data_IF_963732408683
#
_entry.id   IF_963732408683
#
_cell.length_a   1.000
_cell.length_b   1.000
_cell.length_c   1.000
_cell.angle_alpha   90.00
_cell.angle_beta   90.00
_cell.angle_gamma   90.00
#
_symmetry.space_group_name_H-M   'P 1'
#
loop_
_entity.id
_entity.type
_entity.pdbx_description
1 polymer ?
#
# COMPACT_ATOMS: atom_id res chain seq x y z
N UNK A 1 -26.54 35.75 12.27
CA UNK A 1 -25.80 34.99 12.89
C UNK A 1 -24.21 35.25 12.72
N UNK A 2 -23.91 35.22 13.44
CA UNK A 2 -21.76 35.83 13.14
C UNK A 2 -21.34 34.35 12.50
N UNK A 3 -20.14 34.39 11.77
CA UNK A 3 -19.01 33.47 11.24
C UNK A 3 -18.97 32.66 11.86
N UNK A 4 -18.35 31.30 11.60
CA UNK A 4 -17.52 30.73 12.28
C UNK A 4 -16.49 31.49 12.63
N UNK A 5 -15.67 31.13 13.79
CA UNK A 5 -14.84 31.95 14.81
C UNK A 5 -15.14 33.00 15.49
N UNK A 6 -16.37 33.67 15.36
CA UNK A 6 -16.65 34.63 15.83
C UNK A 6 -18.25 34.73 16.81
N UNK A 7 -18.19 35.49 17.91
CA UNK A 7 -19.43 35.60 18.43
C UNK A 7 -19.89 37.25 18.76
N UNK A 8 -21.48 37.19 19.01
CA UNK A 8 -21.81 38.11 18.98
C UNK A 8 -21.28 38.91 20.62
N UNK A 9 -21.16 39.99 20.76
CA UNK A 9 -20.80 40.84 21.56
C UNK A 9 -21.31 42.26 20.88
N UNK A 10 -22.19 42.51 22.42
CA UNK A 10 -22.86 44.34 22.10
C UNK A 10 -23.84 44.18 20.78
N UNK A 11 -23.83 43.11 19.75
CA UNK A 11 -24.72 43.29 18.91
C UNK A 11 -23.74 43.66 17.85
N UNK A 12 -22.85 43.23 17.90
CA UNK A 12 -21.65 43.14 17.17
C UNK A 12 -20.93 41.75 16.70
N UNK A 13 -20.24 41.26 15.69
CA UNK A 13 -20.00 39.60 16.32
C UNK A 13 -17.84 39.92 15.70
N UNK A 14 -17.49 39.16 16.95
CA UNK A 14 -16.32 40.28 17.35
C UNK A 14 -15.36 38.89 17.10
N UNK A 15 -14.22 38.72 16.05
CA UNK A 15 -13.40 37.46 16.40
C UNK A 15 -12.74 36.80 17.39
N UNK A 16 -13.03 36.00 17.98
CA UNK A 16 -12.86 35.30 18.90
C UNK A 16 -11.50 34.33 18.15
N UNK A 17 -11.39 33.84 17.84
CA UNK A 17 -10.82 32.68 16.50
C UNK A 17 -10.53 32.85 15.25
N UNK A 18 -8.97 32.79 14.93
CA UNK A 18 -8.76 33.04 13.03
C UNK A 18 -7.81 32.11 12.98
N UNK A 19 -8.56 31.51 11.70
CA UNK A 19 -7.62 30.61 10.94
C UNK A 19 -6.84 30.89 10.15
N UNK A 20 -5.22 30.20 9.09
CA UNK A 20 -4.83 30.77 8.55
C UNK A 20 -5.02 29.91 7.40
N UNK A 21 -5.56 29.15 7.14
CA UNK A 21 -5.66 28.35 5.68
C UNK A 21 -7.13 28.26 5.54
N UNK A 22 -7.26 29.06 4.10
CA UNK A 22 -9.01 29.27 3.89
C UNK A 22 -9.85 27.46 3.52
N UNK A 23 -10.49 27.49 4.50
CA UNK A 23 -12.04 26.52 4.25
C UNK A 23 -11.08 25.41 4.36
N UNK A 24 -10.27 25.09 5.52
CA UNK A 24 -9.02 24.12 5.91
C UNK A 24 -8.95 23.50 4.52
N UNK A 25 -7.51 24.45 3.98
CA UNK A 25 -7.47 23.89 2.73
C UNK A 25 -6.07 22.76 3.00
N UNK A 26 -6.49 21.71 2.86
CA UNK A 26 -5.29 20.71 3.22
C UNK A 26 -3.99 20.66 2.53
N UNK A 27 -3.74 21.74 1.61
CA UNK A 27 -1.74 21.83 0.98
C UNK A 27 -1.58 22.77 1.79
N UNK A 28 -2.20 24.00 2.70
CA UNK A 28 -1.50 25.20 2.82
C UNK A 28 -1.73 24.33 4.51
N UNK A 29 -0.72 24.38 5.52
CA UNK A 29 -0.33 24.50 7.22
C UNK A 29 -1.30 25.69 7.76
N UNK A 30 -2.58 24.89 8.15
CA UNK A 30 -3.65 26.01 9.26
C UNK A 30 -2.98 26.15 10.70
N UNK A 31 -2.94 27.20 11.07
CA UNK A 31 -2.42 27.69 12.00
C UNK A 31 -3.85 28.42 12.75
N UNK A 32 -4.16 27.98 14.25
CA UNK A 32 -5.19 28.50 14.94
C UNK A 32 -4.95 29.78 15.72
N UNK A 33 -5.12 30.56 15.77
CA UNK A 33 -5.06 31.71 17.14
C UNK A 33 -6.45 31.71 17.60
N UNK A 34 -6.71 32.18 18.98
CA UNK A 34 -7.74 31.87 19.72
C UNK A 34 -6.92 33.86 20.24
N UNK A 35 -8.45 34.82 20.28
CA UNK A 35 -7.95 36.17 21.17
C UNK A 35 -8.41 35.91 22.64
N UNK A 36 -9.25 34.78 23.21
CA UNK A 36 -9.98 34.71 24.70
C UNK A 36 -9.07 33.78 25.11
N UNK A 37 -7.91 34.01 25.89
CA UNK A 37 -7.62 33.80 26.97
C UNK A 37 -9.31 34.00 27.98
N UNK A 38 -10.00 33.52 28.64
CA UNK A 38 -11.28 33.54 29.23
C UNK A 38 -10.95 34.70 30.23
N UNK A 39 -11.98 36.18 30.27
CA UNK A 39 -11.65 36.25 31.59
C UNK A 39 -11.13 35.09 33.02
N UNK A 40 -10.03 34.55 33.82
CA UNK A 40 -9.40 33.77 34.10
C UNK A 40 -9.14 32.31 33.90
N UNK A 41 -8.74 32.20 32.74
CA UNK A 41 -8.39 30.92 32.35
C UNK A 41 -6.91 31.20 31.47
N UNK A 42 -5.97 29.82 31.48
CA UNK A 42 -5.26 30.21 30.69
C UNK A 42 -5.10 30.21 29.28
N UNK A 43 -3.90 31.22 28.70
CA UNK A 43 -3.59 31.51 27.89
C UNK A 43 -3.52 30.07 26.87
N UNK A 44 -4.20 29.54 25.75
CA UNK A 44 -3.74 28.61 24.95
C UNK A 44 -2.91 28.88 24.14
N UNK A 45 -1.73 28.54 23.66
CA UNK A 45 -0.91 28.66 22.67
C UNK A 45 -1.26 28.42 21.49
N UNK A 46 -1.18 29.18 20.27
CA UNK A 46 -1.01 29.10 18.94
C UNK A 46 -1.26 27.72 18.48
N UNK A 47 -2.36 26.92 17.86
CA UNK A 47 -2.46 25.31 17.88
C UNK A 47 -2.08 25.61 16.17
N UNK A 48 -1.20 24.43 15.30
CA UNK A 48 -1.33 24.29 14.13
C UNK A 48 -1.49 23.16 13.25
N UNK A 49 -1.55 23.01 11.96
CA UNK A 49 -1.99 21.54 11.67
C UNK A 49 -0.68 20.78 11.61
N UNK A 50 -0.65 19.35 12.08
CA UNK A 50 0.11 18.66 12.02
C UNK A 50 0.41 17.50 11.25
N UNK A 51 0.97 16.36 11.25
CA UNK A 51 1.12 15.38 10.45
C UNK A 51 0.93 14.26 11.30
N UNK A 52 0.15 13.13 11.74
CA UNK A 52 0.11 12.09 12.74
C UNK A 52 1.35 11.28 12.60
N UNK A 53 1.56 10.15 13.26
CA UNK A 53 2.26 9.16 13.17
C UNK A 53 2.21 8.25 11.94
N UNK A 54 0.72 8.20 11.81
CA UNK A 54 0.38 7.16 10.38
C UNK A 54 0.34 8.12 9.35
N UNK A 55 0.96 9.47 9.12
CA UNK A 55 0.77 9.98 8.06
C UNK A 55 -0.01 10.99 7.52
N UNK A 56 -1.25 10.92 8.62
CA UNK A 56 -2.58 11.36 7.94
C UNK A 56 -2.24 13.23 8.46
N UNK A 57 -3.20 14.28 7.92
CA UNK A 57 -3.39 15.68 8.43
C UNK A 57 -3.72 15.32 9.36
N UNK A 58 -3.48 15.94 10.41
CA UNK A 58 -4.52 16.50 11.48
C UNK A 58 -4.54 18.14 11.47
N UNK A 59 -5.37 18.10 10.87
CA UNK A 59 -6.00 20.06 10.84
C UNK A 59 -6.75 20.51 12.25
N UNK A 60 -6.34 21.85 12.37
CA UNK A 60 -7.40 22.23 13.83
C UNK A 60 -7.57 23.48 12.58
N UNK A 61 -8.95 23.57 13.50
CA UNK A 61 -10.08 24.50 12.93
C UNK A 61 -11.06 25.56 13.71
N UNK A 62 -11.12 26.73 13.57
CA UNK A 62 -12.21 27.21 14.14
C UNK A 62 -13.54 27.28 14.58
N UNK A 63 -13.71 26.84 15.63
CA UNK A 63 -15.39 26.39 16.01
C UNK A 63 -16.07 27.17 16.35
N UNK A 64 -17.62 27.06 16.93
CA UNK A 64 -18.13 28.36 17.45
C UNK A 64 -18.02 29.29 18.15
N UNK A 65 -16.93 28.58 19.18
CA UNK A 65 -17.01 28.83 20.65
C UNK A 65 -15.95 28.46 21.47
N UNK A 66 -15.38 27.41 20.65
CA UNK A 66 -14.18 26.82 20.71
C UNK A 66 -13.08 26.52 19.80
N UNK A 67 -11.89 25.99 19.52
CA UNK A 67 -11.26 25.52 18.77
C UNK A 67 -11.27 23.87 18.87
N UNK A 68 -11.95 23.43 17.47
CA UNK A 68 -12.48 22.05 17.28
C UNK A 68 -10.69 21.13 16.97
N UNK A 69 -10.85 20.13 17.55
CA UNK A 69 -9.95 19.19 17.39
C UNK A 69 -10.27 18.53 16.39
N UNK A 70 -8.73 18.45 15.82
CA UNK A 70 -8.01 17.54 14.73
C UNK A 70 -9.11 16.51 13.80
N UNK A 71 -9.36 17.31 12.74
CA UNK A 71 -10.13 16.37 11.82
C UNK A 71 -9.01 16.37 10.88
N UNK A 72 -8.57 14.73 11.17
CA UNK A 72 -8.01 13.81 10.16
C UNK A 72 -8.54 13.91 8.79
N UNK A 73 -7.39 14.32 7.72
CA UNK A 73 -8.10 14.39 6.81
C UNK A 73 -6.57 13.75 5.83
N UNK A 74 -7.76 12.82 5.11
CA UNK A 74 -6.32 12.03 3.99
C UNK A 74 -5.83 12.74 2.98
N UNK A 75 -4.41 13.04 2.38
CA UNK A 75 -4.15 13.66 1.84
C UNK A 75 -4.53 13.25 0.29
N UNK A 76 -4.15 13.97 -1.09
CA UNK A 76 -4.76 13.58 -2.06
C UNK A 76 -4.38 12.45 -2.76
N UNK A 77 -4.44 12.16 -3.41
CA UNK A 77 -3.01 10.58 -4.01
C UNK A 77 -1.68 11.21 -4.58
N UNK A 78 -1.06 10.71 -4.21
CA UNK A 78 0.40 11.00 -4.39
C UNK A 78 0.71 12.03 -3.62
N UNK A 79 0.26 12.45 -2.81
CA UNK A 79 0.39 13.64 -1.53
C UNK A 79 0.78 13.01 -0.19
N UNK A 80 1.86 13.40 0.91
CA UNK A 80 1.51 13.04 2.30
C UNK A 80 1.77 14.18 2.82
N UNK A 81 1.34 13.93 4.18
CA UNK A 81 1.42 14.97 5.20
C UNK A 81 2.73 15.55 5.58
N UNK A 82 3.87 16.63 5.56
CA UNK A 82 4.75 16.96 5.33
C UNK A 82 4.82 18.54 6.40
N UNK A 83 5.14 18.70 7.53
CA UNK A 83 4.86 19.91 8.15
C UNK A 83 3.63 20.43 8.31
N UNK A 84 2.62 19.50 8.42
CA UNK A 84 1.05 19.74 8.66
C UNK A 84 0.43 20.59 7.67
N UNK A 85 0.78 19.67 6.38
CA UNK A 85 0.34 20.14 5.07
C UNK A 85 0.61 19.02 4.26
N UNK A 86 -0.90 19.07 3.65
CA UNK A 86 -0.59 17.67 2.45
C UNK A 86 0.68 18.19 0.98
N UNK A 87 1.89 17.34 1.23
CA UNK A 87 2.65 17.77 0.30
C UNK A 87 3.11 16.41 -0.89
N UNK A 88 3.10 17.15 -1.92
CA UNK A 88 3.41 16.27 -3.05
C UNK A 88 4.99 15.59 -2.46
N UNK A 89 4.89 14.15 -2.67
CA UNK A 89 5.61 13.38 -1.97
C UNK A 89 6.62 13.23 -3.62
N UNK A 90 7.08 13.44 -4.48
CA UNK A 90 7.11 13.14 -5.72
C UNK A 90 9.00 12.78 -5.54
N UNK A 91 8.75 11.96 -6.30
CA UNK A 91 9.82 11.06 -6.52
C UNK A 91 9.73 10.62 -7.87
N UNK A 92 10.02 11.07 -9.17
CA UNK A 92 9.87 10.85 -10.12
C UNK A 92 11.53 11.27 -11.33
N UNK A 93 11.46 10.81 -12.25
CA UNK A 93 11.94 10.65 -13.06
C UNK A 93 11.48 10.69 -15.18
N UNK A 94 12.33 11.32 -15.55
CA UNK A 94 12.01 12.00 -16.70
C UNK A 94 12.39 10.94 -17.73
N UNK A 95 11.57 10.36 -18.67
CA UNK A 95 12.09 9.85 -19.74
C UNK A 95 11.67 10.49 -21.10
N UNK A 96 12.29 9.99 -22.26
CA UNK A 96 12.41 10.42 -23.39
C UNK A 96 10.96 9.37 -24.29
N UNK A 97 10.33 9.94 -25.09
CA UNK A 97 8.94 8.98 -25.98
C UNK A 97 10.07 8.05 -26.98
N UNK A 98 9.24 6.92 -27.40
CA UNK A 98 10.34 6.13 -28.10
C UNK A 98 11.68 5.63 -27.97
N UNK A 99 12.04 5.28 -26.60
CA UNK A 99 12.83 4.74 -25.69
C UNK A 99 12.90 3.25 -26.03
N UNK A 100 12.28 2.87 -25.84
CA UNK A 100 11.63 1.26 -26.12
C UNK A 100 12.20 1.07 -24.57
N UNK A 101 12.73 -0.33 -23.81
CA UNK A 101 12.49 -0.35 -22.89
C UNK A 101 13.70 0.63 -22.26
N UNK A 102 13.18 0.58 -20.63
CA UNK A 102 14.27 1.56 -19.80
C UNK A 102 14.06 1.33 -18.44
N UNK A 103 15.56 1.07 -17.71
CA UNK A 103 15.64 0.14 -16.71
C UNK A 103 16.14 1.20 -15.61
N UNK A 104 14.87 1.63 -14.66
CA UNK A 104 14.98 2.45 -13.50
C UNK A 104 15.77 1.73 -12.23
N UNK A 105 16.55 2.59 -11.79
CA UNK A 105 16.92 1.69 -10.65
C UNK A 105 17.34 3.02 -9.20
N UNK A 106 17.82 2.42 -7.71
CA UNK A 106 17.57 3.63 -7.16
C UNK A 106 18.18 5.09 -7.30
N UNK A 107 19.17 5.12 -8.33
CA UNK A 107 19.58 6.46 -8.75
C UNK A 107 18.97 7.32 -9.48
N UNK A 108 17.84 6.25 -10.43
CA UNK A 108 16.73 7.27 -11.12
C UNK A 108 15.47 7.73 -9.93
N UNK A 109 15.08 6.79 -8.96
CA UNK A 109 14.17 6.50 -8.23
C UNK A 109 14.51 6.21 -6.85
N UNK A 110 15.02 7.42 -5.91
CA UNK A 110 15.55 6.81 -4.94
C UNK A 110 15.02 6.53 -3.56
N UNK A 111 13.46 6.70 -3.42
CA UNK A 111 12.85 6.49 -2.51
C UNK A 111 11.70 5.10 -2.91
N UNK A 112 11.43 4.73 -4.38
CA UNK A 112 11.23 3.71 -4.85
C UNK A 112 11.49 2.62 -4.69
N UNK A 113 12.80 2.84 -5.30
CA UNK A 113 13.82 1.30 -5.37
C UNK A 113 15.03 1.71 -5.23
N UNK A 114 14.69 2.06 -3.65
CA UNK A 114 16.21 2.21 -2.36
C UNK A 114 16.51 0.57 -2.35
N UNK A 115 17.91 0.17 -2.00
CA UNK A 115 18.50 -1.28 -1.60
C UNK A 115 17.38 -1.19 -0.15
N UNK A 116 17.10 -2.47 -0.35
CA UNK A 116 16.26 -3.35 1.35
C UNK A 116 17.50 -4.21 1.38
N UNK A 117 16.73 -5.03 3.37
CA UNK A 117 17.15 -6.27 3.52
C UNK A 117 16.43 -6.61 4.16
N UNK A 118 16.11 -7.56 3.95
CA UNK A 118 14.96 -8.54 4.14
C UNK A 118 15.80 -9.80 5.39
N UNK A 119 15.03 -8.83 6.86
CA UNK A 119 15.45 -9.52 7.88
C UNK A 119 14.30 -10.73 8.25
N UNK A 120 15.20 -11.98 7.91
CA UNK A 120 14.56 -13.03 8.37
C UNK A 120 14.42 -13.31 9.93
N UNK A 121 14.11 -14.17 10.25
CA UNK A 121 14.54 -15.05 11.80
C UNK A 121 15.33 -15.32 12.12
N UNK A 122 16.39 -15.79 10.55
CA UNK A 122 17.79 -16.51 10.95
C UNK A 122 18.65 -15.37 10.93
N UNK A 123 18.61 -14.73 9.13
CA UNK A 123 19.54 -13.68 9.32
C UNK A 123 18.92 -12.61 8.10
N UNK A 124 19.60 -11.59 7.89
CA UNK A 124 19.60 -10.56 6.84
C UNK A 124 20.17 -10.95 5.81
N UNK A 125 18.89 -10.59 4.90
CA UNK A 125 19.46 -10.56 2.68
C UNK A 125 19.40 -9.44 2.27
N UNK A 126 20.49 -8.93 1.99
CA UNK A 126 20.63 -7.50 1.47
C UNK A 126 19.78 -7.58 -0.02
N UNK A 127 19.33 -6.77 -0.69
CA UNK A 127 18.71 -6.92 -2.06
C UNK A 127 18.59 -4.97 -2.36
N UNK A 128 18.64 -5.73 -3.92
CA UNK A 128 18.23 -4.24 -4.66
C UNK A 128 17.04 -4.24 -5.82
N UNK A 129 16.66 -3.30 -6.13
CA UNK A 129 15.01 -3.10 -6.79
C UNK A 129 15.71 -2.40 -7.47
N UNK A 130 14.43 -2.92 -8.66
CA UNK A 130 14.99 -2.50 -10.36
C UNK A 130 13.45 -2.28 -10.88
N UNK A 131 12.92 -1.47 -11.87
CA UNK A 131 11.69 -0.78 -12.52
C UNK A 131 12.00 -1.36 -14.11
N UNK A 132 11.46 -1.94 -14.72
CA UNK A 132 11.80 -2.02 -16.43
C UNK A 132 10.71 -1.29 -17.10
N UNK A 133 10.79 0.03 -17.46
CA UNK A 133 9.75 0.06 -18.08
C UNK A 133 9.73 0.16 -19.75
N UNK A 134 8.27 0.27 -20.28
CA UNK A 134 8.51 0.44 -21.94
C UNK A 134 7.87 1.67 -22.26
N UNK A 135 8.67 2.90 -22.88
CA UNK A 135 8.37 4.24 -23.35
C UNK A 135 8.41 3.91 -24.95
N UNK A 136 6.97 3.55 -25.68
CA UNK A 136 6.71 4.13 -26.62
C UNK A 136 6.60 5.26 -27.26
N UNK A 137 6.68 5.38 -28.19
CA UNK A 137 6.43 6.39 -28.69
C UNK A 137 5.16 7.13 -28.89
N UNK A 138 5.29 8.72 -29.15
CA UNK A 138 3.49 9.21 -28.83
C UNK A 138 3.14 8.93 -30.50
N UNK A 139 1.91 8.45 -30.78
CA UNK A 139 0.96 8.53 -31.77
C UNK A 139 0.17 9.03 -32.25
N UNK A 140 0.06 9.56 -33.28
CA UNK A 140 -1.31 10.19 -33.85
C UNK A 140 -2.65 9.53 -33.97
N UNK A 141 -3.34 9.12 -33.07
CA UNK A 141 -4.32 8.12 -33.18
C UNK A 141 -5.28 8.62 -33.01
N UNK A 142 -6.60 7.32 -33.28
CA UNK A 142 -7.93 8.30 -32.22
C UNK A 142 -8.09 6.97 -30.81
N UNK A 143 -8.31 8.01 -29.81
CA UNK A 143 -8.67 6.80 -28.74
C UNK A 143 -9.92 5.95 -28.22
N UNK A 144 -9.96 5.10 -28.86
CA UNK A 144 -11.24 4.21 -29.58
C UNK A 144 -11.94 3.80 -28.16
N UNK A 145 -11.74 4.13 -26.80
CA UNK A 145 -12.94 4.50 -25.70
C UNK A 145 -13.93 5.91 -26.18
N UNK A 146 -13.22 6.98 -26.36
CA UNK A 146 -14.26 7.97 -26.99
C UNK A 146 -14.45 8.56 -28.20
N UNK A 147 -13.73 8.24 -28.90
CA UNK A 147 -13.31 8.31 -30.35
C UNK A 147 -12.93 10.08 -30.22
N UNK A 148 -12.19 10.24 -29.59
CA UNK A 148 -11.25 11.40 -30.20
C UNK A 148 -10.01 11.75 -30.79
N UNK A 149 -9.69 11.77 -31.48
CA UNK A 149 -8.23 12.06 -32.39
C UNK A 149 -7.74 12.94 -31.43
N UNK A 150 -6.27 12.25 -31.38
CA UNK A 150 -5.23 13.05 -30.46
C UNK A 150 -3.73 12.45 -30.57
N UNK A 151 -2.69 12.67 -29.81
CA UNK A 151 -1.19 12.36 -29.96
C UNK A 151 -1.26 11.89 -28.71
N UNK A 152 -0.80 10.34 -28.81
CA UNK A 152 -0.95 9.56 -26.86
C UNK A 152 0.26 8.80 -27.24
N UNK A 153 0.68 9.07 -25.71
CA UNK A 153 1.56 7.78 -25.74
C UNK A 153 0.54 6.17 -25.56
N UNK A 154 0.77 5.37 -27.00
CA UNK A 154 0.01 4.37 -26.60
C UNK A 154 0.40 3.15 -26.00
N UNK A 155 -0.05 2.28 -24.77
CA UNK A 155 0.24 1.07 -24.83
C UNK A 155 -0.66 -0.17 -25.12
N UNK A 156 0.05 -0.65 -25.89
CA UNK A 156 -1.05 -1.93 -26.86
C UNK A 156 -1.15 -2.95 -25.85
N UNK A 157 -2.46 -3.84 -26.24
CA UNK A 157 -3.15 -5.05 -25.99
C UNK A 157 -2.02 -6.35 -25.42
N UNK A 158 -2.09 -6.69 -24.84
CA UNK A 158 -1.11 -8.01 -24.37
C UNK A 158 0.46 -7.85 -24.39
N UNK A 159 0.78 -5.95 -24.63
CA UNK A 159 1.89 -5.96 -24.95
C UNK A 159 2.65 -5.65 -23.24
N UNK A 160 3.86 -5.42 -22.92
CA UNK A 160 4.68 -5.13 -21.40
C UNK A 160 4.16 -3.59 -21.12
N UNK A 161 3.88 -3.38 -20.01
CA UNK A 161 3.93 -1.87 -19.84
C UNK A 161 5.31 -1.92 -18.77
N UNK A 162 5.25 -2.42 -17.62
CA UNK A 162 6.69 -2.96 -17.14
C UNK A 162 6.83 -4.18 -16.20
N UNK A 163 8.28 -4.00 -15.71
CA UNK A 163 8.30 -5.05 -14.91
C UNK A 163 9.26 -4.63 -13.51
N UNK A 164 8.62 -5.34 -12.36
CA UNK A 164 9.36 -4.60 -11.36
C UNK A 164 10.10 -6.00 -10.82
N UNK A 165 11.52 -5.86 -10.24
CA UNK A 165 12.32 -7.08 -9.83
C UNK A 165 12.88 -6.65 -8.77
N UNK A 166 12.75 -7.47 -7.44
CA UNK A 166 13.42 -7.32 -6.21
C UNK A 166 14.83 -8.39 -6.55
N UNK A 167 15.88 -8.27 -6.14
CA UNK A 167 16.98 -9.11 -6.46
C UNK A 167 17.98 -9.19 -5.42
N UNK A 168 18.18 -10.58 -4.26
CA UNK A 168 18.68 -10.36 -3.35
C UNK A 168 19.87 -11.12 -4.23
N UNK A 169 21.29 -10.01 -3.48
CA UNK A 169 22.43 -10.29 -3.61
C UNK A 169 23.17 -11.86 -3.01
N UNK A 170 22.39 -12.26 -1.95
CA UNK A 170 22.96 -13.79 -1.90
C UNK A 170 20.93 -14.15 -1.29
N UNK A 171 20.55 -15.17 -2.08
CA UNK A 171 19.27 -15.72 -2.22
C UNK A 171 18.96 -15.65 -0.36
N UNK A 172 17.59 -15.52 -0.56
CA UNK A 172 17.17 -15.35 0.92
C UNK A 172 16.97 -16.99 1.32
N UNK A 173 16.59 -17.53 2.58
CA UNK A 173 16.57 -18.96 2.92
C UNK A 173 15.87 -18.84 4.09
N UNK A 174 15.06 -20.12 3.62
CA UNK A 174 13.90 -20.31 4.87
C UNK A 174 14.33 -22.14 4.84
N UNK A 175 14.57 -22.63 6.18
CA UNK A 175 14.45 -23.91 6.56
C UNK A 175 12.91 -24.76 6.18
N UNK A 176 12.81 -26.08 5.65
CA UNK A 176 11.87 -26.45 5.43
C UNK A 176 11.58 -27.18 6.53
N UNK A 177 9.94 -26.50 6.98
CA UNK A 177 9.63 -26.99 8.21
C UNK A 177 8.47 -27.77 8.43
N UNK A 178 7.63 -28.53 8.87
CA UNK A 178 6.49 -28.93 9.28
C UNK A 178 5.76 -28.00 10.10
N UNK A 179 3.92 -28.07 10.31
CA UNK A 179 3.16 -26.90 11.02
C UNK A 179 3.76 -26.86 12.29
N UNK A 180 4.89 -27.52 12.79
CA UNK A 180 5.10 -27.02 14.52
C UNK A 180 6.63 -26.45 14.01
N UNK A 181 6.84 -26.19 12.99
CA UNK A 181 8.51 -25.31 13.07
C UNK A 181 9.29 -26.36 12.81
N UNK A 182 9.39 -28.01 13.29
CA UNK A 182 10.40 -28.77 13.14
C UNK A 182 10.46 -29.15 11.42
N UNK A 183 12.07 -29.36 11.55
CA UNK A 183 12.44 -29.90 10.01
C UNK A 183 12.29 -30.44 9.56
N UNK A 184 11.21 -30.88 8.27
CA UNK A 184 10.72 -31.93 7.99
C UNK A 184 10.87 -31.75 6.13
N UNK A 185 11.56 -32.77 5.53
CA UNK A 185 12.09 -32.64 4.25
C UNK A 185 10.54 -32.49 3.16
N UNK A 186 9.53 -33.07 3.69
CA UNK A 186 8.33 -33.11 3.02
C UNK A 186 7.39 -32.11 3.64
N UNK A 187 7.91 -30.92 5.08
CA UNK A 187 7.14 -29.74 5.21
C UNK A 187 6.91 -28.72 3.96
N UNK A 188 5.79 -28.30 4.42
CA UNK A 188 5.26 -27.15 3.70
C UNK A 188 5.10 -25.77 4.21
N UNK A 189 5.86 -25.53 4.95
CA UNK A 189 6.32 -24.13 5.37
C UNK A 189 7.68 -23.50 5.58
N UNK A 190 7.98 -22.30 5.44
CA UNK A 190 8.62 -21.45 5.09
C UNK A 190 9.31 -20.41 6.49
N UNK A 191 9.33 -20.33 7.86
CA UNK A 191 8.29 -20.45 9.06
C UNK A 191 9.53 -18.94 9.15
N UNK A 192 11.03 -19.05 8.65
CA UNK A 192 11.85 -18.24 8.51
C UNK A 192 11.35 -16.77 8.36
N UNK A 193 10.94 -16.85 7.11
CA UNK A 193 10.04 -15.76 5.93
C UNK A 193 8.98 -15.33 6.78
N UNK A 194 8.45 -16.11 7.98
CA UNK A 194 6.99 -15.59 8.46
C UNK A 194 7.10 -14.26 9.68
N UNK A 195 6.31 -13.45 9.67
CA UNK A 195 6.04 -12.33 10.76
C UNK A 195 7.46 -11.54 10.21
N UNK A 196 7.71 -11.00 9.45
CA UNK A 196 9.28 -10.40 8.75
C UNK A 196 8.53 -9.75 7.69
N UNK A 197 9.55 -8.51 7.58
CA UNK A 197 9.13 -7.25 6.95
C UNK A 197 9.91 -7.73 5.52
N UNK A 198 9.03 -7.63 4.59
CA UNK A 198 9.55 -6.98 3.31
C UNK A 198 9.39 -6.14 2.48
N UNK A 199 10.18 -5.22 1.87
CA UNK A 199 10.02 -3.96 1.27
C UNK A 199 9.86 -4.58 0.15
N UNK A 200 8.75 -4.18 -0.61
CA UNK A 200 8.64 -4.30 -2.44
C UNK A 200 8.11 -2.59 -2.81
N UNK A 201 9.29 -2.23 -3.62
CA UNK A 201 9.02 -0.31 -4.05
C UNK A 201 9.05 0.24 -3.22
N UNK A 202 8.33 0.70 -2.85
CA UNK A 202 7.91 2.37 -1.59
C UNK A 202 7.40 1.36 -0.29
N UNK A 203 6.76 0.04 -0.25
CA UNK A 203 5.68 -0.59 0.43
C UNK A 203 6.57 -2.03 1.09
N UNK A 204 6.42 -1.45 2.63
CA UNK A 204 6.86 -2.44 3.51
C UNK A 204 5.55 -3.23 4.05
N UNK A 205 5.84 -4.56 3.99
CA UNK A 205 4.19 -5.48 4.08
C UNK A 205 5.24 -6.58 5.19
N UNK A 206 4.28 -7.22 6.04
CA UNK A 206 4.51 -8.45 6.87
C UNK A 206 4.28 -9.76 5.78
N UNK A 207 5.62 -10.64 5.89
CA UNK A 207 5.19 -11.57 5.61
C UNK A 207 4.64 -12.49 6.38
N UNK A 208 3.14 -12.95 6.02
CA UNK A 208 2.11 -13.42 7.15
C UNK A 208 2.43 -14.83 6.59
N UNK A 209 2.19 -15.37 5.61
CA UNK A 209 2.57 -16.60 4.98
C UNK A 209 3.51 -16.35 4.26
N UNK A 210 4.66 -18.16 4.56
CA UNK A 210 5.43 -18.57 3.47
C UNK A 210 5.13 -19.85 3.28
N UNK A 211 4.46 -20.54 2.41
CA UNK A 211 4.18 -21.71 1.60
C UNK A 211 5.17 -22.30 0.50
N UNK A 212 5.14 -23.91 0.78
CA UNK A 212 5.53 -24.60 -0.43
C UNK A 212 3.83 -24.99 -1.30
N UNK A 213 2.94 -24.44 -2.19
CA UNK A 213 2.17 -24.66 -2.34
C UNK A 213 1.20 -25.80 -3.52
N UNK A 214 2.34 -26.46 -4.31
CA UNK A 214 2.39 -27.28 -4.71
C UNK A 214 2.47 -28.75 -4.57
N UNK A 215 1.09 -29.48 -4.08
CA UNK A 215 1.22 -30.78 -3.56
C UNK A 215 1.78 -31.97 -4.53
N UNK A 216 2.06 -31.33 -5.86
CA UNK A 216 2.87 -32.30 -6.96
C UNK A 216 3.78 -32.13 -6.62
N UNK A 217 4.69 -30.83 -6.55
CA UNK A 217 6.16 -30.64 -6.72
C UNK A 217 6.54 -29.42 -5.91
N UNK A 218 6.39 -29.67 -4.13
CA UNK A 218 6.25 -28.76 -3.09
C UNK A 218 8.10 -27.96 -3.52
N UNK A 219 8.83 -28.98 -3.70
CA UNK A 219 10.42 -28.19 -3.55
C UNK A 219 10.38 -27.53 -4.78
N UNK A 220 9.37 -27.14 -5.96
CA UNK A 220 9.58 -26.04 -6.96
C UNK A 220 8.42 -25.14 -7.05
N UNK A 221 7.90 -24.79 -5.44
CA UNK A 221 6.65 -23.77 -5.85
C UNK A 221 6.67 -23.25 -4.27
N UNK A 222 6.45 -21.70 -4.66
CA UNK A 222 6.51 -20.97 -3.17
C UNK A 222 5.42 -20.17 -3.09
N UNK A 223 4.76 -19.76 -2.15
CA UNK A 223 3.47 -18.60 -2.13
C UNK A 223 3.73 -17.83 -0.50
N UNK A 224 4.00 -16.53 -1.50
CA UNK A 224 4.25 -15.45 -0.33
C UNK A 224 2.14 -14.90 -0.01
N UNK A 225 1.71 -14.84 1.04
CA UNK A 225 0.97 -13.90 1.50
C UNK A 225 1.14 -13.02 2.23
N UNK A 226 1.61 -11.45 1.79
CA UNK A 226 1.71 -10.13 2.22
C UNK A 226 0.49 -9.48 3.05
N UNK A 227 1.34 -8.64 3.66
CA UNK A 227 -0.17 -7.99 4.15
C UNK A 227 0.84 -6.67 5.10
N UNK A 228 -0.33 -5.43 4.52
CA UNK A 228 0.15 -4.56 4.95
C UNK A 228 -1.37 -3.96 5.84
N UNK A 229 -1.10 -2.57 6.34
CA UNK A 229 -2.56 -2.09 6.84
C UNK A 229 -1.74 -0.69 7.96
N UNK A 230 -3.23 0.17 7.96
CA UNK A 230 -3.50 1.41 8.34
C UNK A 230 -2.91 1.50 10.12
N UNK A 231 -3.27 0.03 10.50
CA UNK A 231 -2.80 0.10 12.09
C UNK A 231 -2.71 -2.15 11.94
N UNK A 232 -1.95 -2.38 13.15
CA UNK A 232 -1.61 -3.12 13.07
C UNK A 232 -1.76 -3.08 15.02
N UNK A 233 -2.45 -4.32 15.47
CA UNK A 233 -2.20 -4.71 16.85
C UNK A 233 -2.67 -6.05 17.27
N UNK A 234 -2.50 -6.46 18.40
CA UNK A 234 -3.00 -7.82 19.21
C UNK A 234 -3.84 -7.85 19.76
N UNK A 235 -4.63 -8.34 20.27
CA UNK A 235 -5.99 -8.80 21.30
C UNK A 235 -5.99 -10.47 22.10
N UNK A 236 -5.64 -10.20 23.11
CA UNK A 236 -6.30 -11.27 23.60
C UNK A 236 -7.67 -11.97 23.60
N UNK A 237 -7.91 -13.11 23.94
CA UNK A 237 -9.69 -13.59 23.92
C UNK A 237 -10.19 -12.77 24.98
N UNK A 238 -11.61 -12.35 24.22
CA UNK A 238 -11.78 -11.43 25.50
C UNK A 238 -12.04 -10.04 25.40
N UNK A 239 -11.14 -9.37 24.58
CA UNK A 239 -10.27 -8.27 25.10
C UNK A 239 -11.19 -7.36 24.11
N UNK A 240 -11.66 -6.28 24.01
CA UNK A 240 -11.69 -5.34 23.44
C UNK A 240 -11.24 -4.51 23.20
N UNK A 241 -11.00 -3.63 21.89
CA UNK A 241 -10.35 -2.37 21.62
C UNK A 241 -11.47 -1.28 20.80
N UNK A 242 -11.27 0.09 20.79
CA UNK A 242 -11.59 0.80 19.41
C UNK A 242 -10.52 1.22 18.75
N UNK A 243 -10.63 1.46 17.18
CA UNK A 243 -9.72 1.89 16.46
C UNK A 243 -10.38 2.95 15.63
N UNK A 244 -9.66 3.70 14.96
CA UNK A 244 -10.14 4.79 14.35
C UNK A 244 -9.20 4.75 12.87
N UNK A 245 -10.34 4.19 11.53
CA UNK A 245 -9.99 4.36 10.08
C UNK A 245 -10.06 5.22 9.89
N UNK A 246 -9.78 5.92 8.57
CA UNK A 246 -10.32 7.06 7.87
C UNK A 246 -11.25 8.15 8.62
N UNK A 247 -11.40 8.48 9.82
CA UNK A 247 -12.49 8.92 10.59
C UNK A 247 -13.21 8.15 10.99
N UNK A 248 -13.43 6.81 10.66
CA UNK A 248 -14.72 5.90 11.55
C UNK A 248 -14.41 4.79 12.34
N UNK A 249 -15.03 4.85 13.49
CA UNK A 249 -14.62 4.19 14.84
C UNK A 249 -15.05 3.02 14.05
N UNK A 250 -14.47 1.72 14.74
CA UNK A 250 -13.96 0.16 14.67
C UNK A 250 -14.25 -0.21 16.17
N UNK A 251 -15.57 -0.93 16.57
CA UNK A 251 -15.12 -1.65 17.87
C UNK A 251 -14.85 -2.95 17.84
N UNK A 252 -13.56 -3.50 18.11
CA UNK A 252 -13.37 -4.93 17.71
C UNK A 252 -12.84 -5.65 18.88
N UNK A 253 -13.69 -6.74 18.65
CA UNK A 253 -13.25 -7.71 19.64
C UNK A 253 -12.61 -9.24 19.72
N UNK A 254 -11.76 -9.41 20.22
CA UNK A 254 -11.74 -10.99 20.16
C UNK A 254 -12.40 -11.59 20.55
N UNK A 255 -13.17 -12.51 19.60
CA UNK A 255 -14.56 -13.26 20.66
C UNK A 255 -13.92 -14.23 21.00
N UNK A 256 -13.75 -15.30 19.82
CA UNK A 256 -13.11 -16.95 20.03
C UNK A 256 -11.86 -16.96 19.84
N UNK A 257 -11.17 -17.98 19.69
CA UNK A 257 -10.11 -18.61 19.06
C UNK A 257 -9.90 -19.58 19.36
N UNK A 258 -8.75 -20.34 18.46
CA UNK A 258 -8.49 -22.27 18.83
C UNK A 258 -6.93 -21.89 18.27
N UNK A 259 -6.40 -23.20 18.32
CA UNK A 259 -4.77 -23.07 17.23
C UNK A 259 -4.61 -22.72 16.03
N UNK A 260 -5.71 -22.66 15.06
CA UNK A 260 -5.84 -22.36 13.31
C UNK A 260 -6.71 -20.90 13.60
N UNK A 261 -7.66 -20.48 13.99
CA UNK A 261 -8.84 -19.78 13.67
C UNK A 261 -8.78 -18.73 14.85
N UNK A 262 -9.60 -17.58 14.41
CA UNK A 262 -9.66 -16.15 15.54
C UNK A 262 -11.06 -16.24 14.88
N UNK A 263 -12.36 -15.51 15.65
CA UNK A 263 -13.89 -14.89 15.48
C UNK A 263 -13.32 -13.48 16.26
N UNK A 264 -13.69 -12.46 15.03
CA UNK A 264 -13.71 -11.11 15.72
C UNK A 264 -15.14 -11.01 16.15
N UNK A 265 -15.27 -9.87 16.76
CA UNK A 265 -16.75 -9.29 16.79
C UNK A 265 -16.30 -7.88 16.35
N UNK A 266 -17.02 -6.84 15.22
CA UNK A 266 -16.33 -5.47 14.97
C UNK A 266 -17.85 -5.17 14.72
N UNK A 267 -18.48 -3.91 15.74
CA UNK A 267 -19.47 -3.47 16.15
C UNK A 267 -20.25 -4.02 15.94
N UNK A 268 -20.62 -5.10 17.25
CA UNK A 268 -21.15 -5.72 17.38
C UNK A 268 -21.53 -7.13 16.07
N UNK A 269 -21.11 -7.19 14.99
CA UNK A 269 -21.32 -8.32 13.99
C UNK A 269 -19.86 -9.32 14.25
N UNK A 270 -20.50 -10.65 14.26
CA UNK A 270 -19.60 -11.70 14.44
C UNK A 270 -18.44 -11.81 12.75
N UNK A 271 -17.31 -12.13 12.68
CA UNK A 271 -16.68 -12.05 11.22
C UNK A 271 -17.11 -13.74 11.65
N UNK A 272 -16.80 -14.41 9.85
CA UNK A 272 -16.35 -16.03 9.76
C UNK A 272 -14.84 -16.43 11.19
N UNK A 273 -15.06 -17.60 10.75
CA UNK A 273 -13.84 -18.22 11.29
C UNK A 273 -12.17 -17.44 10.50
N UNK A 274 -11.63 -17.20 11.08
CA UNK A 274 -10.62 -16.41 9.82
C UNK A 274 -8.59 -17.30 10.61
N UNK A 275 -8.55 -17.77 9.20
CA UNK A 275 -7.10 -18.04 9.35
C UNK A 275 -6.19 -17.29 9.39
N UNK A 276 -4.89 -17.21 9.66
CA UNK A 276 -3.39 -16.70 9.60
C UNK A 276 -3.82 -16.17 7.75
N UNK A 277 -3.54 -15.32 7.52
CA UNK A 277 -3.71 -14.68 6.16
C UNK A 277 -5.15 -14.53 5.64
N UNK A 278 -6.29 -14.60 5.86
CA UNK A 278 -7.34 -14.29 5.59
C UNK A 278 -7.73 -13.09 5.85
N UNK A 279 -8.59 -12.57 5.36
CA UNK A 279 -8.98 -10.96 5.20
C UNK A 279 -10.88 -10.90 5.72
N UNK A 280 -11.28 -10.05 6.35
CA UNK A 280 -12.73 -9.93 6.40
C UNK A 280 -13.03 -8.40 6.16
N UNK A 281 -14.00 -8.11 5.51
CA UNK A 281 -14.49 -6.78 4.99
C UNK A 281 -15.14 -6.39 6.25
N UNK A 282 -14.91 -5.26 6.71
CA UNK A 282 -15.89 -4.21 7.84
C UNK A 282 -16.42 -3.26 7.46
N UNK A 283 -17.06 -3.29 5.98
CA UNK A 283 -17.72 -2.15 5.84
C UNK A 283 -16.99 -1.06 4.98
N UNK A 284 -17.41 -1.36 3.37
CA UNK A 284 -16.54 -0.12 2.53
C UNK A 284 -15.72 -0.55 1.76
N UNK A 285 -14.51 0.31 1.70
CA UNK A 285 -13.02 -0.34 1.31
C UNK A 285 -12.13 -0.98 2.38
N UNK A 286 -12.51 -0.68 4.10
CA UNK A 286 -11.92 -1.47 4.86
C UNK A 286 -11.60 -2.91 5.12
N UNK A 287 -10.55 -2.93 5.73
CA UNK A 287 -10.49 -4.79 5.96
C UNK A 287 -9.94 -4.88 7.15
N UNK A 288 -10.32 -5.93 7.74
CA UNK A 288 -9.43 -6.98 8.99
C UNK A 288 -8.79 -7.83 8.53
N UNK A 289 -7.02 -8.11 8.24
CA UNK A 289 -6.26 -8.99 8.08
C UNK A 289 -5.87 -9.82 9.40
N UNK A 290 -5.78 -11.06 9.05
CA UNK A 290 -4.95 -11.80 10.80
C UNK A 290 -3.87 -11.95 10.00
N UNK A 291 -2.95 -11.48 11.04
CA UNK A 291 -1.44 -12.20 10.95
C UNK A 291 -0.93 -12.99 11.34
N UNK A 292 -1.70 -13.28 12.80
CA UNK A 292 -0.96 -14.67 13.44
C UNK A 292 -2.00 -15.06 14.77
N UNK A 293 -2.23 -16.22 15.49
CA UNK A 293 -3.07 -16.70 16.08
C UNK A 293 -1.72 -17.49 17.14
N UNK A 294 -2.09 -17.46 18.10
CA UNK A 294 -1.49 -17.71 19.49
C UNK A 294 -2.66 -18.44 19.95
N UNK A 295 -2.42 -19.69 20.50
CA UNK A 295 -3.22 -20.41 21.10
C UNK A 295 -2.56 -21.95 21.64
N UNK A 296 -2.58 -21.71 23.11
CA UNK A 296 -2.12 -22.51 24.15
C UNK A 296 -3.24 -23.28 25.17
N UNK A 297 -3.44 -24.63 24.74
CA UNK A 297 -4.38 -25.51 25.18
C UNK A 297 -3.67 -25.67 26.76
N UNK A 298 -3.77 -25.17 27.71
CA UNK A 298 -3.35 -25.36 29.18
C UNK A 298 -3.94 -24.03 30.29
N UNK A 299 -4.03 -24.58 31.06
CA UNK A 299 -4.69 -23.83 32.08
C UNK A 299 -3.86 -22.37 32.37
N UNK A 300 -4.50 -21.22 31.73
CA UNK A 300 -3.21 -19.81 31.88
C UNK A 300 -2.56 -19.81 30.96
N UNK A 301 -2.60 -20.38 29.77
CA UNK A 301 -1.73 -20.31 28.72
C UNK A 301 -2.66 -19.11 27.50
N UNK A 302 -2.27 -18.33 27.21
CA UNK A 302 -2.33 -17.35 25.83
C UNK A 302 -2.97 -17.63 24.32
N UNK A 303 -3.98 -16.96 24.92
CA UNK A 303 -4.77 -17.04 23.54
C UNK A 303 -5.17 -15.38 22.80
N UNK A 304 -4.06 -15.42 22.03
CA UNK A 304 -4.32 -13.60 21.04
C UNK A 304 -4.56 -14.20 19.79
N UNK A 305 -4.58 -13.28 19.23
CA UNK A 305 -4.85 -12.89 17.19
C UNK A 305 -3.90 -11.58 17.33
N UNK A 306 -3.15 -11.79 16.63
CA UNK A 306 -2.34 -10.49 15.83
C UNK A 306 -3.15 -10.28 14.87
N UNK A 307 -3.87 -8.86 14.11
CA UNK A 307 -4.59 -8.85 12.89
C UNK A 307 -3.91 -7.10 12.64
N UNK A 308 -4.52 -6.77 11.29
CA UNK A 308 -4.27 -5.56 10.64
C UNK A 308 -5.71 -4.56 10.28
N UNK A 309 -5.61 -3.64 10.68
CA UNK A 309 -6.99 -2.69 10.11
C UNK A 309 -6.69 -1.74 9.04
N UNK A 310 -7.43 -1.55 7.83
CA UNK A 310 -7.12 -1.59 6.54
C UNK A 310 -6.35 -2.26 6.16
N UNK A 311 -6.39 -3.66 5.69
CA UNK A 311 -5.64 -4.37 5.63
C UNK A 311 -5.20 -4.47 4.35
N UNK A 312 -4.29 -4.53 3.49
CA UNK A 312 -4.08 -4.55 2.10
C UNK A 312 -3.37 -6.05 2.12
N UNK A 313 -4.32 -6.95 1.45
CA UNK A 313 -3.80 -8.27 1.14
C UNK A 313 -2.52 -8.74 -0.14
N UNK A 314 -1.50 -8.91 -0.38
CA UNK A 314 -1.22 -9.46 -1.81
C UNK A 314 -0.78 -10.85 -1.64
N UNK A 315 -1.08 -11.26 -2.66
CA UNK A 315 -0.44 -12.76 -2.45
C UNK A 315 0.79 -12.95 -3.83
N UNK A 316 1.90 -13.52 -3.88
CA UNK A 316 2.79 -13.90 -4.76
C UNK A 316 2.74 -14.87 -4.83
N UNK A 317 2.86 -16.06 -5.97
CA UNK A 317 2.81 -17.75 -6.71
C UNK A 317 3.77 -17.69 -7.44
N UNK A 318 4.49 -19.23 -6.89
CA UNK A 318 4.98 -19.51 -8.39
C UNK A 318 5.04 -21.01 -7.92
N UNK A 319 4.54 -21.75 -8.99
CA UNK A 319 4.60 -23.39 -8.62
C UNK A 319 6.01 -23.70 -9.49
N UNK A 320 6.92 -23.03 -10.18
CA UNK A 320 8.05 -23.37 -11.03
C UNK A 320 9.55 -22.51 -10.64
N UNK A 321 9.65 -22.49 -9.67
CA UNK A 321 10.68 -21.60 -9.24
C UNK A 321 12.30 -21.79 -9.53
N UNK A 322 12.50 -22.78 -10.23
CA UNK A 322 13.95 -23.29 -10.93
C UNK A 322 13.62 -22.36 -12.66
N UNK A 323 12.92 -21.97 -12.98
CA UNK A 323 13.06 -21.29 -14.52
C UNK A 323 12.33 -19.77 -14.51
N UNK A 324 12.32 -19.23 -15.40
CA UNK A 324 12.25 -17.81 -15.22
C UNK A 324 10.73 -17.29 -15.81
N UNK A 325 9.41 -18.25 -15.73
CA UNK A 325 8.21 -18.11 -16.52
C UNK A 325 7.47 -17.83 -15.22
N UNK A 326 6.16 -16.82 -14.87
CA UNK A 326 5.91 -16.96 -14.14
C UNK A 326 4.11 -18.09 -14.18
N UNK A 327 3.62 -18.30 -13.56
CA UNK A 327 2.30 -19.09 -13.59
C UNK A 327 1.36 -18.57 -12.62
N UNK A 328 1.33 -17.38 -12.08
CA UNK A 328 0.35 -16.99 -11.27
C UNK A 328 0.17 -15.45 -11.49
N UNK A 329 -0.75 -14.69 -11.77
CA UNK A 329 -1.05 -13.35 -11.48
C UNK A 329 -0.92 -12.87 -9.86
N UNK A 330 -0.95 -11.65 -10.11
CA UNK A 330 -0.78 -11.50 -8.33
C UNK A 330 -2.36 -11.09 -8.35
N UNK A 331 -2.31 -11.10 -6.68
CA UNK A 331 -3.30 -11.89 -5.86
C UNK A 331 -3.40 -10.32 -4.79
N UNK A 332 -4.75 -9.61 -5.26
CA UNK A 332 -5.02 -8.61 -4.17
C UNK A 332 -6.32 -8.96 -3.33
N UNK A 333 -6.29 -8.75 -1.95
CA UNK A 333 -7.34 -9.42 -1.20
C UNK A 333 -7.48 -10.93 -1.75
N UNK A 334 -8.80 -10.47 -2.63
CA UNK A 334 -9.30 -12.20 -2.88
C UNK A 334 -9.36 -12.32 -4.59
N UNK A 335 -9.18 -11.27 -5.36
CA UNK A 335 -9.21 -11.01 -6.54
C UNK A 335 -7.63 -11.22 -7.54
N UNK A 336 -7.25 -11.86 -8.46
CA UNK A 336 -6.20 -12.00 -9.05
C UNK A 336 -6.47 -10.91 -10.51
N UNK A 337 -5.18 -9.85 -10.45
CA UNK A 337 -5.28 -8.96 -11.12
C UNK A 337 -4.90 -9.56 -12.24
N UNK A 338 -5.41 -8.90 -13.75
CA UNK A 338 -5.40 -9.32 -14.84
C UNK A 338 -4.31 -8.50 -15.46
N UNK A 339 -3.62 -8.85 -16.18
CA UNK A 339 -2.30 -8.15 -16.85
C UNK A 339 -0.92 -8.53 -15.96
N UNK A 340 -1.02 -9.15 -14.88
CA UNK A 340 0.37 -9.27 -13.82
C UNK A 340 0.72 -11.05 -14.02
N UNK A 341 1.85 -11.07 -13.84
CA UNK A 341 2.67 -12.42 -13.82
C UNK A 341 3.64 -12.46 -12.79
N UNK A 342 4.03 -13.38 -11.76
CA UNK A 342 4.77 -13.45 -10.80
C UNK A 342 5.70 -14.37 -11.02
N UNK A 343 6.82 -13.59 -11.07
CA UNK A 343 8.06 -14.61 -11.00
C UNK A 343 8.75 -14.60 -10.29
N UNK A 344 9.52 -16.00 -9.80
CA UNK A 344 9.82 -16.06 -8.18
C UNK A 344 11.53 -17.00 -8.24
N UNK A 345 12.39 -16.56 -7.96
CA UNK A 345 13.60 -17.71 -8.63
C UNK A 345 14.02 -18.08 -7.31
N UNK A 346 14.16 -19.07 -7.35
CA UNK A 346 14.74 -19.88 -6.36
C UNK A 346 15.31 -21.37 -6.40
N UNK A 347 15.56 -22.14 -5.15
CA UNK A 347 15.79 -23.69 -5.45
C UNK A 347 15.67 -24.04 -3.79
N UNK A 348 15.10 -25.12 -4.03
CA UNK A 348 14.93 -25.73 -2.70
C UNK A 348 15.45 -27.02 -3.00
N UNK A 349 16.30 -27.70 -2.01
CA UNK A 349 16.75 -29.02 -1.94
C UNK A 349 16.04 -29.50 -0.29
N UNK A 350 14.96 -29.53 -0.55
CA UNK A 350 14.21 -30.59 1.08
C UNK A 350 14.56 -30.11 2.38
N UNK A 351 15.68 -29.14 2.13
CA UNK A 351 16.45 -28.86 3.82
C UNK A 351 16.25 -27.10 4.07
N UNK A 352 16.42 -26.90 3.18
CA UNK A 352 16.36 -25.38 2.90
C UNK A 352 15.64 -24.61 1.35
N UNK A 353 14.68 -24.00 1.57
CA UNK A 353 13.98 -23.20 0.34
C UNK A 353 15.21 -21.82 0.22
N UNK A 354 15.31 -21.47 -1.21
CA UNK A 354 16.29 -20.21 -1.13
C UNK A 354 15.39 -19.24 -2.22
N UNK A 355 15.25 -18.15 -1.81
CA UNK A 355 14.78 -16.85 -2.94
C UNK A 355 15.80 -16.28 -4.06
N UNK A 356 16.46 -16.02 -4.53
CA UNK A 356 17.28 -15.11 -5.47
C UNK A 356 16.10 -13.79 -5.83
N UNK A 357 15.21 -13.89 -6.70
CA UNK A 357 14.57 -12.98 -7.13
C UNK A 357 12.81 -12.96 -6.93
N UNK A 358 11.97 -12.07 -6.92
CA UNK A 358 10.96 -11.81 -7.32
C UNK A 358 10.85 -10.40 -7.83
N UNK A 359 10.06 -10.82 -8.98
CA UNK A 359 9.88 -10.13 -9.98
C UNK A 359 7.75 -10.24 -10.36
N UNK A 360 7.12 -8.99 -11.00
CA UNK A 360 5.97 -9.14 -11.59
C UNK A 360 6.13 -8.42 -12.57
N UNK A 361 5.77 -9.45 -13.76
CA UNK A 361 5.74 -8.79 -15.23
C UNK A 361 3.97 -8.23 -15.07
N UNK A 362 3.91 -7.06 -15.81
CA UNK A 362 3.15 -5.98 -16.16
C UNK A 362 2.48 -5.69 -17.68
N UNK A 363 1.51 -5.94 -18.08
CA UNK A 363 1.06 -6.19 -19.99
C UNK A 363 -0.39 -4.99 -19.46
N UNK A 364 -0.50 -4.62 -20.62
CA UNK A 364 -1.51 -4.10 -20.88
C UNK A 364 -2.74 -5.23 -21.40
N UNK A 365 -3.98 -4.73 -20.66
CA UNK A 365 -5.65 -5.49 -20.55
C UNK A 365 -6.21 -4.76 -21.87
N UNK A 366 -5.90 -3.81 -22.21
CA UNK A 366 -6.37 -3.07 -23.51
C UNK A 366 -5.86 -2.03 -23.73
N UNK A 367 -5.39 -1.46 -25.20
CA UNK A 367 -5.05 -0.40 -25.88
C UNK A 367 -5.45 0.87 -24.80
N UNK A 368 -4.16 1.63 -24.14
CA UNK A 368 -4.11 2.38 -23.41
C UNK A 368 -3.56 3.53 -24.13
N UNK A 369 -4.30 4.64 -24.25
CA UNK A 369 -4.09 5.97 -24.81
C UNK A 369 -4.10 7.26 -23.63
N UNK A 370 -2.69 7.11 -24.32
CA UNK A 370 -2.68 8.17 -22.61
C UNK A 370 -1.83 9.68 -23.18
N UNK A 371 -2.63 10.37 -22.94
CA UNK A 371 -2.82 11.42 -23.46
C UNK A 371 -2.05 12.54 -22.16
N UNK A 372 -1.69 14.05 -23.18
CA UNK A 372 -0.62 14.62 -22.58
C UNK A 372 -1.23 15.24 -21.04
N UNK A 373 -0.31 15.21 -20.03
CA UNK A 373 -1.19 15.30 -18.27
C UNK A 373 -1.90 14.07 -17.65
N UNK A 374 -2.13 12.92 -18.41
CA UNK A 374 -3.12 12.23 -17.38
C UNK A 374 -2.01 10.84 -16.89
N UNK A 375 -2.29 10.66 -16.22
CA UNK A 375 -1.82 9.48 -15.35
C UNK A 375 -2.61 7.71 -15.84
N UNK A 376 -1.78 6.99 -16.48
CA UNK A 376 -1.53 6.08 -16.87
C UNK A 376 -3.17 5.07 -15.90
N UNK A 377 -2.32 4.88 -14.33
CA UNK A 377 -3.41 4.27 -13.48
C UNK A 377 -5.01 4.90 -13.48
N UNK A 378 -5.24 6.48 -13.61
CA UNK A 378 -5.95 7.20 -13.91
C UNK A 378 -7.32 6.40 -15.32
N UNK A 379 -6.15 6.00 -16.68
CA UNK A 379 -6.99 5.75 -17.55
C UNK A 379 -7.10 4.29 -17.54
N UNK A 380 -6.60 3.99 -16.92
CA UNK A 380 -6.84 2.19 -16.63
C UNK A 380 -8.48 2.13 -16.17
N UNK A 381 -8.26 2.83 -14.93
CA UNK A 381 -9.49 2.49 -14.01
C UNK A 381 -10.50 3.34 -14.93
N UNK A 382 -10.20 4.52 -15.60
CA UNK A 382 -11.86 4.92 -16.69
C UNK A 382 -11.96 3.84 -17.34
N UNK A 383 -11.31 3.01 -17.98
CA UNK A 383 -11.59 2.26 -19.23
C UNK A 383 -12.73 0.56 -18.07
N UNK A 384 -12.16 0.93 -16.74
CA UNK A 384 -12.77 -0.34 -16.65
C UNK A 384 -11.53 -1.58 -16.06
N UNK A 385 -10.62 -1.18 -16.43
CA UNK A 385 -9.46 -2.20 -15.59
C UNK A 385 -8.93 -2.04 -14.08
N UNK A 386 -8.31 -3.46 -14.09
CA UNK A 386 -7.69 -3.03 -12.45
C UNK A 386 -6.61 -2.34 -12.87
N UNK A 387 -6.07 -0.47 -11.98
CA UNK A 387 -5.19 0.06 -11.91
C UNK A 387 -4.13 -0.85 -11.25
N UNK A 388 -4.73 -1.64 -10.36
CA UNK A 388 -3.71 -2.93 -9.57
C UNK A 388 -2.62 -3.70 -10.36
N UNK A 389 -3.06 -3.53 -11.83
CA UNK A 389 -1.89 -4.03 -12.80
C UNK A 389 -0.48 -3.28 -12.16
N UNK A 390 -0.67 -2.18 -12.16
CA UNK A 390 0.68 -1.04 -12.18
C UNK A 390 1.38 -1.63 -10.07
N UNK A 391 1.80 -2.54 -10.32
CA UNK A 391 2.09 -3.44 -9.00
C UNK A 391 2.59 -2.30 -7.96
N UNK A 392 1.64 -2.43 -6.62
CA UNK A 392 1.95 -2.04 -5.37
C UNK A 392 1.49 -0.57 -5.37
N UNK A 393 0.98 0.30 -6.73
CA UNK A 393 0.00 1.40 -6.93
C UNK A 393 0.80 2.09 -6.37
N UNK A 394 1.95 2.20 -5.95
CA UNK A 394 2.81 3.75 -5.08
C UNK A 394 3.57 4.15 -6.24
N UNK A 395 3.77 4.07 -7.70
CA UNK A 395 3.99 4.70 -8.49
C UNK A 395 3.04 4.46 -9.52
N UNK A 396 3.54 5.39 -11.15
CA UNK A 396 2.30 5.85 -11.81
C UNK A 396 3.82 6.14 -13.33
N UNK A 397 3.18 6.35 -14.63
CA UNK A 397 3.33 6.99 -15.61
C UNK A 397 2.23 7.80 -16.19
N UNK A 398 2.93 9.21 -16.76
CA UNK A 398 2.08 10.73 -17.42
C UNK A 398 3.18 10.65 -18.27
N UNK A 399 2.35 10.94 -19.45
CA UNK A 399 2.89 11.96 -20.90
C UNK A 399 2.76 13.40 -20.24
N UNK A 400 4.16 13.79 -19.69
CA UNK A 400 4.36 15.07 -19.28
C UNK A 400 4.18 16.07 -20.28
N UNK A 401 4.43 15.77 -21.34
CA UNK A 401 4.80 16.96 -22.41
C UNK A 401 4.82 16.61 -24.01
N UNK A 402 4.85 16.83 -25.00
CA UNK A 402 4.86 16.53 -26.85
C UNK A 402 4.67 17.62 -27.13
N UNK A 403 6.00 17.73 -27.86
CA UNK A 403 6.48 18.80 -28.85
C UNK A 403 6.09 17.94 -30.64
N UNK A 404 5.01 18.37 -31.05
CA UNK A 404 4.56 17.96 -32.12
C UNK A 404 5.52 18.25 -33.42
N UNK A 405 6.35 19.17 -33.10
CA UNK A 405 7.00 19.67 -34.65
C UNK A 405 8.46 18.97 -34.32
N UNK A 406 8.67 18.68 -33.62
CA UNK A 406 9.63 17.84 -33.06
C UNK A 406 9.44 16.42 -32.68
N UNK A 407 8.18 15.55 -32.67
CA UNK A 407 8.01 14.55 -32.35
C UNK A 407 8.48 13.97 -31.11
N UNK A 408 8.97 14.75 -30.47
CA UNK A 408 9.38 14.30 -28.83
C UNK A 408 8.68 14.58 -27.52
N UNK A 409 8.44 13.39 -26.89
CA UNK A 409 7.60 13.66 -25.40
C UNK A 409 8.65 13.60 -24.51
N UNK A 410 7.84 13.84 -23.18
CA UNK A 410 8.26 13.63 -21.68
C UNK A 410 7.84 12.81 -21.00
N UNK A 411 7.55 11.82 -20.80
CA UNK A 411 7.51 10.49 -19.91
C UNK A 411 7.37 10.85 -18.54
N UNK A 412 7.58 10.99 -17.68
CA UNK A 412 7.41 10.86 -16.40
C UNK A 412 6.95 9.91 -15.75
N UNK A 413 7.72 9.29 -15.25
CA UNK A 413 7.72 7.64 -14.34
C UNK A 413 8.16 8.07 -12.57
N UNK A 414 7.16 7.57 -11.76
CA UNK A 414 7.34 7.55 -10.56
C UNK A 414 6.18 7.79 -9.60
N UNK A 415 6.56 8.31 -8.05
CA UNK A 415 5.16 8.43 -7.25
C UNK A 415 4.98 9.88 -7.95
N UNK A 416 3.81 10.13 -8.75
CA UNK A 416 3.38 11.01 -9.62
C UNK A 416 2.29 11.73 -8.38
N UNK A 417 2.11 13.17 -8.89
CA UNK A 417 1.48 14.19 -8.40
C UNK A 417 0.71 14.76 -9.92
#
# INVERSE_FOLDING_TARGET
>A
PCQAGQQCERGQCVVQCSDSDPQDDPTVMGTVTNSLGGVGGPVLLPQSDNCAPDGQLSQVECGPNRVISHTFSTCPDGQGCQNGACVCQSGSTELGTGQGSVTLISANLPTLLSAGNWATNEMSFPSTQELLIMVPPVEHTEDDNNDIMGNYLTFRYAHQIAQYTLHFNVAAQSDVTDSTGSADSRGTYLDDFEGTELTLLDNIYTVVLARRPDQRSPDQSVKLILMKGAQRDTLLEGELKTYVIGGQNYEVQLSEINANEATFMINGEATSKLQVGDTWVLGGANTLGVSNVLFQDYAGGIHSASFFLGAQKVELRDDQVTDVTGAYNVKIGSEDIDGTTVIIMGTDNNSTFSISTIAVNMIAQDDYYLGVGNKLSDYIHRTGDEKEVLFTNSWDIRLNSYDEAAGQGVVEVGKLC
#
